data_IF_964599520252
#
_entry.id   IF_964599520252
#
_cell.length_a   1.000
_cell.length_b   1.000
_cell.length_c   1.000
_cell.angle_alpha   90.00
_cell.angle_beta   90.00
_cell.angle_gamma   90.00
#
_symmetry.space_group_name_H-M   'P 1'
#
loop_
_entity.id
_entity.type
_entity.pdbx_description
1 polymer ?
#
# COMPACT_ATOMS: atom_id res chain seq x y z
N UNK A 1 -20.68 4.98 -7.33
CA UNK A 1 -21.89 4.73 -6.47
C UNK A 1 -22.37 3.13 -6.59
N UNK A 2 -22.47 2.31 -5.58
CA UNK A 2 -22.48 1.02 -5.89
C UNK A 2 -22.65 0.45 -4.50
N UNK A 3 -23.56 1.00 -3.64
CA UNK A 3 -24.13 -0.44 -2.07
C UNK A 3 -25.17 0.60 -2.03
N UNK A 4 -26.46 -1.26 -2.43
CA UNK A 4 -27.21 -0.82 -1.94
C UNK A 4 -28.13 -2.14 -1.80
N UNK A 5 -28.05 -2.45 -0.63
CA UNK A 5 -28.27 -4.19 -0.43
C UNK A 5 -29.98 -3.79 -0.57
N UNK A 6 -30.64 -4.98 -1.56
CA UNK A 6 -31.80 -5.22 -1.49
C UNK A 6 -32.54 -5.36 -0.51
N UNK A 7 -33.59 -4.62 0.07
CA UNK A 7 -34.71 -5.31 1.42
C UNK A 7 -35.04 -6.26 0.88
N UNK A 8 -34.48 -7.42 1.21
CA UNK A 8 -35.38 -9.09 1.00
C UNK A 8 -34.58 -10.33 1.33
N UNK A 9 -33.28 -9.85 1.12
CA UNK A 9 -32.57 -11.31 1.46
C UNK A 9 -32.56 -11.95 2.49
N UNK A 10 -33.48 -12.93 2.85
CA UNK A 10 -33.37 -13.52 4.43
C UNK A 10 -31.80 -14.28 4.12
N UNK A 11 -30.81 -14.13 5.62
CA UNK A 11 -30.11 -14.78 6.05
C UNK A 11 -30.17 -16.57 5.72
N UNK A 12 -29.64 -17.33 4.90
CA UNK A 12 -29.41 -18.53 4.66
C UNK A 12 -28.26 -18.87 4.95
N UNK A 13 -27.41 -19.45 6.21
CA UNK A 13 -26.63 -19.48 6.15
C UNK A 13 -25.03 -18.64 6.78
N UNK A 14 -25.54 -17.77 8.45
CA UNK A 14 -24.72 -17.84 9.49
C UNK A 14 -23.44 -17.50 8.91
N UNK A 15 -22.42 -17.20 8.10
CA UNK A 15 -21.56 -16.33 7.99
C UNK A 15 -21.49 -15.38 6.61
N UNK A 16 -21.39 -14.00 7.50
CA UNK A 16 -21.17 -13.07 6.49
C UNK A 16 -19.73 -12.57 6.52
N UNK A 17 -18.64 -12.91 5.82
CA UNK A 17 -17.14 -12.72 6.02
C UNK A 17 -16.89 -11.78 5.97
N UNK A 18 -17.46 -11.01 6.20
CA UNK A 18 -17.17 -9.43 5.97
C UNK A 18 -17.00 -9.29 7.43
N UNK A 19 -16.63 -9.62 8.75
CA UNK A 19 -16.01 -8.85 9.45
C UNK A 19 -15.96 -8.01 9.73
N UNK A 20 -16.98 -6.80 9.56
CA UNK A 20 -16.99 -5.42 10.25
C UNK A 20 -15.75 -5.24 10.89
N UNK A 21 -14.24 -4.58 10.56
CA UNK A 21 -13.73 -3.58 11.18
C UNK A 21 -13.86 -2.38 10.87
N UNK A 22 -14.92 -1.49 11.25
CA UNK A 22 -15.26 -0.30 11.23
C UNK A 22 -13.98 0.67 11.19
N UNK A 23 -13.14 0.90 10.82
CA UNK A 23 -11.89 2.08 10.74
C UNK A 23 -12.25 3.19 10.66
N UNK A 24 -12.24 4.02 11.74
CA UNK A 24 -11.91 5.71 11.92
C UNK A 24 -10.54 6.10 11.54
N UNK A 25 -10.32 6.97 11.01
CA UNK A 25 -9.22 7.64 10.52
C UNK A 25 -7.66 7.18 11.53
N UNK A 26 -8.54 7.89 12.89
CA UNK A 26 -7.72 7.80 13.72
C UNK A 26 -6.71 6.41 14.29
N UNK A 27 -7.80 5.16 14.50
CA UNK A 27 -7.80 4.04 14.70
C UNK A 27 -6.70 3.34 13.42
N UNK A 28 -6.17 3.95 12.09
CA UNK A 28 -5.57 3.21 11.09
C UNK A 28 -4.13 3.29 11.45
N UNK A 29 -3.24 4.11 12.28
CA UNK A 29 -2.07 4.97 12.35
C UNK A 29 -1.70 4.12 13.50
N UNK A 30 -2.39 3.71 14.45
CA UNK A 30 -2.42 2.69 15.12
C UNK A 30 -2.01 1.57 14.77
N UNK A 31 -3.25 1.01 14.22
CA UNK A 31 -2.77 -0.89 13.34
C UNK A 31 -1.40 -0.14 12.50
N UNK A 32 -1.30 0.86 11.80
CA UNK A 32 -0.06 0.72 10.78
C UNK A 32 0.86 0.32 11.65
N UNK A 33 1.27 1.16 12.61
CA UNK A 33 2.12 0.69 13.57
C UNK A 33 2.63 -0.82 13.85
N UNK A 34 1.90 -1.34 14.35
CA UNK A 34 1.44 -2.87 14.62
C UNK A 34 1.80 -3.47 13.39
N UNK A 35 1.88 -3.05 12.28
CA UNK A 35 2.28 -4.19 11.06
C UNK A 35 3.29 -4.87 11.18
N UNK A 36 3.66 -6.04 10.94
CA UNK A 36 5.00 -7.18 11.03
C UNK A 36 5.50 -7.34 9.82
N UNK A 37 4.75 -7.24 8.87
CA UNK A 37 5.24 -7.68 7.63
C UNK A 37 4.41 -6.70 6.27
N UNK A 38 5.25 -6.79 5.27
CA UNK A 38 4.74 -6.65 3.43
C UNK A 38 4.05 -7.78 2.97
N UNK A 39 2.69 -7.05 2.11
CA UNK A 39 2.67 -8.06 1.15
C UNK A 39 1.04 -7.95 0.87
N UNK A 40 0.84 -8.56 -0.29
CA UNK A 40 -0.92 -8.66 -1.17
C UNK A 40 -1.87 -9.77 0.25
N UNK A 41 -1.50 -11.03 -0.71
CA UNK A 41 -2.51 -12.23 -0.66
C UNK A 41 -1.49 -13.43 -0.25
N UNK A 42 -1.82 -14.18 0.75
CA UNK A 42 -1.29 -15.25 1.13
C UNK A 42 -2.20 -16.53 1.40
N UNK A 43 -1.91 -17.85 1.71
CA UNK A 43 -2.40 -19.05 1.55
C UNK A 43 -3.61 -19.34 0.43
N UNK A 44 -4.70 -19.49 1.25
CA UNK A 44 -6.50 -19.46 0.11
C UNK A 44 -6.54 -18.10 -0.22
N UNK A 45 -6.06 -17.17 -0.56
CA UNK A 45 -6.22 -15.90 -1.01
C UNK A 45 -6.67 -15.02 -0.17
N UNK A 46 -6.13 -14.94 0.76
CA UNK A 46 -6.53 -14.09 3.01
C UNK A 46 -5.61 -12.73 2.22
N UNK A 47 -6.88 -11.86 2.25
CA UNK A 47 -5.49 -10.44 1.99
C UNK A 47 -4.62 -10.21 3.34
N UNK A 48 -3.36 -9.69 3.58
CA UNK A 48 -2.51 -9.07 4.06
C UNK A 48 -3.21 -7.77 5.22
N UNK A 49 -3.00 -7.70 6.56
CA UNK A 49 -3.36 -6.97 7.15
C UNK A 49 -2.63 -5.32 6.73
N UNK A 50 -1.57 -5.19 6.14
CA UNK A 50 -0.80 -4.60 5.40
C UNK A 50 -1.80 -4.32 4.00
N UNK A 51 -2.13 -4.95 3.49
CA UNK A 51 -3.09 -4.51 2.34
C UNK A 51 -4.35 -4.20 2.68
N UNK A 52 -5.11 -4.84 3.47
CA UNK A 52 -6.27 -3.56 3.80
C UNK A 52 -6.18 -2.17 4.18
N UNK A 53 -4.91 -2.04 5.13
CA UNK A 53 -4.78 -0.61 5.92
C UNK A 53 -4.65 -0.21 4.68
N UNK A 54 -3.84 -0.29 3.22
CA UNK A 54 -3.95 0.17 2.03
C UNK A 54 -4.68 0.69 1.07
N UNK A 55 -5.55 -0.07 1.44
CA UNK A 55 -7.11 -0.31 0.92
C UNK A 55 -8.10 0.78 1.41
N UNK A 56 -7.83 0.96 2.91
CA UNK A 56 -8.09 1.78 4.02
C UNK A 56 -7.79 3.63 3.55
N UNK A 57 -6.26 3.20 2.98
CA UNK A 57 -5.74 4.42 2.90
C UNK A 57 -6.17 5.37 1.96
N UNK A 58 -6.54 4.65 0.51
CA UNK A 58 -7.34 4.98 -0.64
C UNK A 58 -8.47 4.90 -0.61
N UNK A 59 -9.27 4.91 0.11
CA UNK A 59 -10.54 5.03 0.85
C UNK A 59 -10.81 6.63 1.11
N UNK A 60 -9.72 6.78 2.21
CA UNK A 60 -9.73 7.94 3.18
C UNK A 60 -8.93 9.21 2.63
N UNK A 61 -8.55 8.42 1.34
CA UNK A 61 -7.66 9.30 0.38
C UNK A 61 -7.04 10.72 1.41
N UNK A 62 -5.92 10.81 2.55
CA UNK A 62 -5.28 11.45 3.08
C UNK A 62 -4.13 12.55 2.46
N UNK A 63 -4.47 13.94 2.75
CA UNK A 63 -3.64 14.89 2.82
C UNK A 63 -2.34 14.77 2.38
N UNK A 64 -1.28 15.40 1.21
CA UNK A 64 -0.43 14.72 0.82
C UNK A 64 0.92 15.29 2.15
N UNK A 65 0.46 16.48 3.06
CA UNK A 65 1.32 16.53 4.19
C UNK A 65 1.10 15.26 5.51
N UNK A 66 0.25 14.61 5.47
CA UNK A 66 -0.09 13.43 6.25
C UNK A 66 0.58 12.63 5.39
N UNK A 67 1.23 12.51 4.72
CA UNK A 67 1.77 11.65 3.93
C UNK A 67 3.42 11.35 3.72
N UNK A 68 3.72 12.58 3.60
CA UNK A 68 4.90 13.22 4.33
C UNK A 68 4.97 12.72 5.44
N UNK A 69 4.70 13.18 6.75
CA UNK A 69 5.14 13.16 7.87
C UNK A 69 5.16 11.53 8.06
N UNK A 70 4.34 10.72 7.68
CA UNK A 70 4.49 8.86 7.56
C UNK A 70 5.43 8.71 6.91
N UNK A 71 5.91 9.42 5.72
CA UNK A 71 7.65 8.84 5.33
C UNK A 71 8.30 9.46 5.71
N UNK A 72 8.38 10.29 6.99
CA UNK A 72 9.58 10.80 7.76
C UNK A 72 9.45 10.13 9.27
N UNK A 73 8.35 9.26 9.46
CA UNK A 73 8.27 8.20 10.38
C UNK A 73 9.28 7.39 10.51
N UNK A 74 10.71 7.78 10.90
CA UNK A 74 11.65 6.70 10.85
C UNK A 74 12.13 5.80 11.60
N UNK A 75 11.04 5.41 12.59
CA UNK A 75 11.23 4.52 13.86
C UNK A 75 9.78 3.25 13.20
N UNK A 76 8.83 3.66 12.07
CA UNK A 76 8.01 2.47 11.95
C UNK A 76 8.19 2.73 10.21
N UNK A 77 8.96 1.44 10.13
CA UNK A 77 9.62 1.01 8.63
C UNK A 77 8.45 0.35 7.89
N UNK A 78 7.37 -0.52 8.54
CA UNK A 78 6.19 -0.97 7.72
C UNK A 78 5.51 0.27 7.50
N UNK A 79 5.21 1.34 8.02
CA UNK A 79 4.14 2.56 7.98
C UNK A 79 4.69 3.35 6.86
N UNK A 80 6.16 3.65 6.19
CA UNK A 80 6.83 4.29 5.72
C UNK A 80 6.49 3.39 4.33
N UNK A 81 6.64 1.72 4.24
CA UNK A 81 7.02 1.31 3.34
C UNK A 81 4.91 1.44 2.33
N UNK A 82 4.10 1.15 3.79
CA UNK A 82 3.04 1.72 3.25
C UNK A 82 2.14 2.89 2.70
N UNK A 83 3.14 4.33 3.14
CA UNK A 83 3.23 5.42 2.29
C UNK A 83 3.49 5.37 1.35
N UNK A 84 4.97 4.94 0.88
CA UNK A 84 5.38 5.07 -0.33
C UNK A 84 4.75 4.30 -1.15
N UNK A 85 4.09 2.96 -1.30
CA UNK A 85 3.03 2.23 -1.75
C UNK A 85 1.99 2.95 -2.04
N UNK A 86 1.59 3.26 -1.08
CA UNK A 86 -0.08 4.29 -1.16
C UNK A 86 0.28 5.47 -2.49
N UNK A 87 1.42 6.38 -2.00
CA UNK A 87 2.21 7.75 -2.95
C UNK A 87 2.20 6.93 -4.43
N UNK A 88 3.24 5.78 -4.43
CA UNK A 88 3.13 4.96 -6.13
C UNK A 88 1.68 5.21 -6.86
N UNK A 89 0.59 4.70 -6.22
CA UNK A 89 -0.52 4.45 -6.58
C UNK A 89 -1.21 5.91 -6.98
N UNK A 90 -0.74 6.90 -6.23
CA UNK A 90 -2.04 8.05 -6.41
C UNK A 90 -1.19 9.78 -6.93
N UNK A 91 0.03 9.70 -6.85
CA UNK A 91 0.52 10.42 -6.80
C UNK A 91 1.60 10.45 -8.67
N UNK A 92 1.66 12.04 -9.07
CA UNK A 92 2.30 12.05 -10.30
C UNK A 92 3.50 11.53 -10.05
N UNK A 93 4.19 10.83 -11.26
CA UNK A 93 5.69 10.68 -11.52
C UNK A 93 6.76 11.42 -10.90
N UNK A 94 6.18 12.96 -11.15
CA UNK A 94 7.40 14.19 -10.66
C UNK A 94 7.13 13.87 -9.23
N UNK A 95 6.16 13.59 -8.70
CA UNK A 95 5.74 14.07 -6.88
C UNK A 95 6.61 12.42 -6.33
N UNK A 96 6.51 10.93 -7.10
CA UNK A 96 6.86 10.22 -6.54
C UNK A 96 8.36 10.10 -6.69
N UNK A 97 9.10 10.68 -7.83
CA UNK A 97 10.67 10.89 -7.36
C UNK A 97 11.53 11.58 -6.49
N UNK A 98 10.57 12.63 -6.07
CA UNK A 98 11.12 13.93 -5.19
C UNK A 98 10.48 13.34 -4.04
N UNK A 99 9.25 12.52 -3.11
CA UNK A 99 9.34 12.15 -2.47
C UNK A 99 9.71 10.45 -1.89
N UNK A 100 10.12 10.05 -3.27
CA UNK A 100 10.60 8.38 -2.76
C UNK A 100 12.05 8.37 -2.94
N UNK A 101 12.67 9.36 -3.33
CA UNK A 101 14.12 8.76 -3.61
C UNK A 101 14.99 9.10 -2.52
N UNK A 102 14.60 10.02 -1.10
CA UNK A 102 15.25 9.35 0.18
C UNK A 102 15.26 8.41 0.62
N UNK A 103 14.33 8.18 0.07
CA UNK A 103 14.04 6.47 0.85
C UNK A 103 14.99 5.62 0.33
N UNK A 104 16.08 5.71 -0.45
CA UNK A 104 16.69 4.30 -1.57
C UNK A 104 18.08 4.43 -0.70
N UNK A 105 18.19 5.19 0.44
CA UNK A 105 18.87 4.98 1.35
C UNK A 105 19.11 4.65 2.94
N UNK A 106 17.62 3.87 2.55
CA UNK A 106 17.07 3.21 3.54
C UNK A 106 17.68 1.71 3.23
N UNK A 107 18.32 0.83 4.18
CA UNK A 107 19.07 -0.66 3.97
C UNK A 107 18.19 -0.83 4.89
N UNK A 108 16.90 -1.19 5.52
CA UNK A 108 16.98 -1.70 6.87
C UNK A 108 15.53 -2.64 6.28
N UNK A 109 15.90 -3.91 6.12
CA UNK A 109 14.94 -4.81 6.45
C UNK A 109 13.72 -5.28 6.17
N UNK A 110 12.58 -5.18 5.43
CA UNK A 110 11.65 -5.51 5.78
C UNK A 110 11.18 -7.01 5.07
N UNK A 111 10.29 -7.78 6.22
CA UNK A 111 9.51 -8.79 6.16
C UNK A 111 8.47 -8.81 5.25
N UNK A 112 8.52 -9.64 3.83
CA UNK A 112 7.40 -9.44 2.84
C UNK A 112 6.88 -11.12 2.66
N UNK A 113 5.65 -10.87 2.51
CA UNK A 113 4.55 -12.31 3.04
C UNK A 113 4.45 -12.65 1.57
N UNK A 114 4.36 -13.65 0.68
CA UNK A 114 4.35 -13.96 -0.26
C UNK A 114 3.31 -15.11 -0.09
N UNK A 115 2.68 -15.59 -1.39
CA UNK A 115 1.40 -16.83 -1.53
C UNK A 115 2.04 -18.00 -0.44
N UNK A 116 3.00 -18.36 -0.43
CA UNK A 116 4.08 -19.90 0.03
C UNK A 116 4.65 -19.60 1.60
N UNK A 117 4.93 -18.18 1.76
CA UNK A 117 5.46 -17.87 2.96
C UNK A 117 6.33 -16.31 3.00
N UNK A 118 7.11 -16.19 4.00
CA UNK A 118 7.69 -15.24 4.09
C UNK A 118 9.38 -15.40 3.50
N UNK A 119 9.35 -14.00 2.57
CA UNK A 119 10.52 -13.45 2.51
C UNK A 119 11.57 -12.43 2.80
N UNK A 120 12.53 -11.88 2.90
CA UNK A 120 13.18 -10.89 3.17
C UNK A 120 13.51 -9.88 1.74
N UNK A 121 13.32 -8.63 2.33
CA UNK A 121 13.43 -7.65 1.02
C UNK A 121 14.10 -6.69 2.01
N UNK A 122 14.47 -5.73 1.33
CA UNK A 122 15.12 -4.59 1.80
C UNK A 122 14.41 -3.10 0.91
N UNK A 123 14.12 -2.15 2.34
CA UNK A 123 13.33 -0.74 1.97
C UNK A 123 13.96 -0.30 0.50
N UNK A 124 14.90 0.21 0.36
CA UNK A 124 15.63 0.80 -0.45
C UNK A 124 15.28 -0.03 -2.16
N UNK A 125 15.61 -1.41 -2.10
CA UNK A 125 14.48 -2.50 -3.26
C UNK A 125 13.67 -2.45 -3.67
N UNK A 126 12.39 -2.22 -2.28
CA UNK A 126 10.95 -2.18 -2.56
C UNK A 126 10.36 -0.91 -2.93
N UNK A 127 11.57 0.09 -2.91
CA UNK A 127 11.13 1.55 -3.40
C UNK A 127 11.38 1.70 -4.81
N UNK A 128 13.12 1.10 -5.21
CA UNK A 128 13.25 1.18 -6.61
C UNK A 128 12.50 0.51 -7.69
N UNK A 129 12.07 -0.80 -6.91
CA UNK A 129 11.02 -1.26 -8.16
C UNK A 129 9.87 -0.37 -8.05
N UNK A 130 9.39 0.50 -7.48
CA UNK A 130 8.11 1.06 -7.62
C UNK A 130 8.88 2.54 -8.88
N UNK A 131 9.32 2.91 -8.43
CA UNK A 131 9.98 3.97 -9.58
C UNK A 131 10.31 3.69 -10.84
N UNK A 132 10.45 2.11 -10.90
CA UNK A 132 11.13 1.79 -12.25
C UNK A 132 9.75 1.27 -13.39
N UNK A 133 8.76 1.33 -12.73
CA UNK A 133 7.44 0.51 -13.26
C UNK A 133 6.46 1.38 -13.78
N UNK A 134 7.36 2.35 -14.72
CA UNK A 134 6.71 3.24 -15.90
C UNK A 134 7.46 3.42 -17.17
N UNK A 135 8.71 2.65 -17.31
CA UNK A 135 9.79 2.46 -17.99
C UNK A 135 11.21 1.55 -18.08
N UNK A 136 10.39 0.59 -18.64
CA UNK A 136 11.80 -0.22 -19.46
C UNK A 136 10.34 -1.48 -20.02
N UNK A 137 9.99 -0.95 -21.59
CA UNK A 137 9.32 -1.70 -22.24
C UNK A 137 10.57 -2.39 -22.64
N UNK A 138 10.92 -3.58 -22.29
CA UNK A 138 12.23 -4.35 -23.00
C UNK A 138 13.01 -3.52 -24.21
N UNK A 139 13.04 -2.46 -24.23
CA UNK A 139 13.85 -1.69 -25.70
C UNK A 139 14.41 -0.22 -25.68
N UNK A 140 14.19 0.01 -24.18
CA UNK A 140 15.72 1.22 -23.91
C UNK A 140 15.04 2.47 -24.23
N UNK A 141 13.57 2.94 -23.95
CA UNK A 141 13.05 4.06 -24.93
C UNK A 141 12.20 4.54 -23.71
N UNK A 142 12.30 5.77 -23.68
CA UNK A 142 11.48 6.75 -22.28
C UNK A 142 10.20 7.32 -23.10
N UNK A 143 9.20 6.47 -23.09
CA UNK A 143 7.96 7.29 -23.31
C UNK A 143 7.20 8.13 -22.93
N UNK A 144 7.57 9.45 -23.60
CA UNK A 144 7.15 10.90 -23.11
C UNK A 144 5.49 10.51 -23.31
N UNK A 145 4.85 9.96 -24.18
CA UNK A 145 3.23 10.22 -24.32
C UNK A 145 2.36 9.81 -23.04
N UNK A 146 2.93 9.13 -22.65
CA UNK A 146 2.27 8.33 -21.19
C UNK A 146 2.39 9.58 -19.95
N UNK A 147 2.79 10.58 -20.09
CA UNK A 147 2.84 11.59 -18.96
C UNK A 147 1.69 12.72 -18.90
N UNK A 148 1.15 12.80 -19.90
CA UNK A 148 -0.04 13.34 -19.38
C UNK A 148 -1.68 12.86 -19.58
N UNK A 149 -2.59 12.36 -18.20
CA UNK A 149 -4.05 12.65 -17.94
C UNK A 149 -4.26 13.32 -16.94
#
# INVERSE_FOLDING_TARGET
MANTTIAGAQAIHGQNPQSKQSFTAESLIDKAIEVRFIGGVYGNQRPTEYLCLLLKLLQIQPEKEILVEYLRAEEFKYLRALAALYIRMTFRPVDIYELLEPLLKDYRKLRQRNMTGYSLVFMDEFIYSYQRDKLWKRTGSWDREKVAF
#
